data_IF_580090775448
#
_entry.id   IF_580090775448
#
_cell.length_a   1.000
_cell.length_b   1.000
_cell.length_c   1.000
_cell.angle_alpha   90.00
_cell.angle_beta   90.00
_cell.angle_gamma   90.00
#
_symmetry.space_group_name_H-M   'P 1'
#
loop_
_entity.id
_entity.type
_entity.pdbx_description
1 polymer ?
#
# COMPACT_ATOMS: atom_id res chain seq x y z
N UNK A 1 -10.69 -6.53 17.77
CA UNK A 1 -11.28 -6.13 15.82
C UNK A 1 -12.48 -5.92 15.41
N UNK A 2 -13.17 -5.35 15.05
CA UNK A 2 -14.32 -4.35 13.95
C UNK A 2 -15.18 -5.11 13.20
N UNK A 3 -15.95 -6.68 13.52
CA UNK A 3 -16.51 -7.28 13.03
C UNK A 3 -17.25 -6.56 12.17
N UNK A 4 -18.32 -5.93 12.56
CA UNK A 4 -19.27 -4.90 11.87
C UNK A 4 -18.78 -3.92 10.95
N UNK A 5 -18.08 -3.45 11.33
CA UNK A 5 -16.97 -2.22 10.39
C UNK A 5 -16.66 -2.94 8.99
N UNK A 6 -15.87 -4.08 9.42
CA UNK A 6 -14.61 -5.45 8.25
C UNK A 6 -15.91 -5.74 7.27
N UNK A 7 -17.34 -6.20 7.80
CA UNK A 7 -18.54 -6.41 7.16
C UNK A 7 -18.67 -5.53 5.84
N UNK A 8 -18.92 -3.86 6.51
CA UNK A 8 -19.32 -2.85 5.94
C UNK A 8 -18.14 -2.48 4.92
N UNK A 9 -17.43 -2.79 4.88
CA UNK A 9 -15.68 -2.06 3.98
C UNK A 9 -16.11 -3.39 2.99
N UNK A 10 -16.38 -4.73 3.17
CA UNK A 10 -16.01 -6.17 2.54
C UNK A 10 -17.26 -5.77 1.38
N UNK A 11 -18.28 -5.62 2.06
CA UNK A 11 -19.84 -5.62 1.25
C UNK A 11 -19.66 -3.95 0.44
N UNK A 12 -18.95 -2.87 0.86
CA UNK A 12 -18.80 -1.90 -0.07
C UNK A 12 -17.49 -2.03 -1.01
N UNK A 13 -16.40 -2.77 -1.11
CA UNK A 13 -15.67 -3.65 -2.09
C UNK A 13 -16.05 -4.38 -3.13
N UNK A 14 -17.16 -5.03 -2.35
CA UNK A 14 -17.77 -6.01 -3.68
C UNK A 14 -18.69 -5.42 -4.22
N UNK A 15 -19.51 -4.45 -3.80
CA UNK A 15 -20.42 -3.57 -5.12
C UNK A 15 -19.62 -2.78 -5.24
N UNK A 16 -18.19 -2.90 -5.41
CA UNK A 16 -17.01 -1.99 -6.16
C UNK A 16 -16.01 -2.81 -6.55
N UNK A 17 -15.81 -3.54 -7.57
CA UNK A 17 -14.68 -4.76 -7.38
C UNK A 17 -13.34 -4.11 -8.16
N UNK A 18 -13.76 -2.68 -8.91
CA UNK A 18 -12.83 -2.06 -9.64
C UNK A 18 -11.67 -1.30 -8.84
N UNK A 19 -12.09 -1.08 -7.54
CA UNK A 19 -11.23 -0.61 -6.29
C UNK A 19 -10.21 -1.59 -6.09
N UNK A 20 -10.57 -3.05 -6.15
CA UNK A 20 -9.49 -4.36 -5.99
C UNK A 20 -8.72 -4.13 -6.99
N UNK A 21 -8.94 -4.03 -8.28
CA UNK A 21 -8.10 -3.50 -9.61
C UNK A 21 -6.63 -2.86 -8.90
N UNK A 22 -7.22 -2.43 -8.92
CA UNK A 22 -5.99 -0.90 -8.24
C UNK A 22 -5.17 -1.51 -7.10
N UNK A 23 -4.96 -2.35 -6.80
CA UNK A 23 -4.36 -3.28 -5.41
C UNK A 23 -4.93 -2.74 -3.79
N UNK A 24 -6.35 -1.99 -4.28
CA UNK A 24 -6.21 -1.62 -3.08
C UNK A 24 -8.34 -2.58 -2.66
N UNK A 25 -7.97 -4.25 -2.50
CA UNK A 25 -9.28 -4.39 -2.13
C UNK A 25 -9.64 -4.82 -0.83
N UNK A 26 -10.84 -5.47 -0.21
CA UNK A 26 -10.81 -5.48 1.25
C UNK A 26 -9.40 -6.81 1.80
N UNK A 27 -8.95 -7.47 0.89
CA UNK A 27 -8.41 -8.30 1.50
C UNK A 27 -7.00 -7.63 1.88
N UNK A 28 -6.52 -6.48 0.95
CA UNK A 28 -5.81 -5.65 1.20
C UNK A 28 -6.13 -4.99 2.57
N UNK A 29 -7.56 -4.02 2.92
CA UNK A 29 -7.54 -3.43 3.82
C UNK A 29 -7.69 -4.22 5.07
N UNK A 30 -7.98 -5.22 5.10
CA UNK A 30 -8.20 -6.04 6.49
C UNK A 30 -6.89 -6.32 6.56
N UNK A 31 -5.48 -6.42 6.08
CA UNK A 31 -4.39 -7.19 6.62
C UNK A 31 -3.81 -5.83 7.24
N UNK A 32 -3.68 -4.30 6.54
CA UNK A 32 -3.91 -3.14 6.78
C UNK A 32 -4.21 -3.30 8.37
N UNK A 33 -5.52 -3.23 8.60
CA UNK A 33 -5.91 -3.02 10.09
C UNK A 33 -5.21 -3.93 10.80
N UNK A 34 -5.06 -5.48 10.35
CA UNK A 34 -4.56 -6.71 11.47
C UNK A 34 -2.80 -5.98 11.82
N UNK A 35 -2.23 -5.36 10.58
CA UNK A 35 -0.72 -5.35 10.98
C UNK A 35 -0.21 -4.03 11.74
N UNK A 36 -1.95 -2.95 11.41
CA UNK A 36 -2.07 -1.65 12.48
C UNK A 36 -1.81 -1.92 13.97
N UNK A 37 -2.43 -3.22 14.28
CA UNK A 37 -3.07 -4.14 15.71
C UNK A 37 -1.49 -4.35 15.83
N UNK A 38 -0.89 -5.32 15.15
CA UNK A 38 0.58 -5.86 15.61
C UNK A 38 1.25 -4.70 16.43
N UNK A 39 1.64 -4.04 14.78
CA UNK A 39 2.76 -2.87 15.08
C UNK A 39 2.17 -1.70 16.38
N UNK A 40 1.07 -1.41 16.64
CA UNK A 40 0.68 -0.84 17.65
C UNK A 40 1.40 -0.55 18.76
N UNK A 41 2.28 0.73 19.44
CA UNK A 41 2.71 0.78 20.63
C UNK A 41 1.77 0.11 22.00
N UNK A 42 0.34 0.38 21.84
CA UNK A 42 -0.67 0.12 22.89
C UNK A 42 -2.23 0.03 22.30
N UNK A 43 -2.73 -0.85 22.90
CA UNK A 43 -4.28 -0.94 22.76
C UNK A 43 -5.07 0.17 22.44
N UNK A 44 -4.95 1.75 23.09
CA UNK A 44 -5.39 2.29 22.21
C UNK A 44 -5.57 2.55 20.33
N UNK A 45 -3.81 3.02 20.88
CA UNK A 45 -3.30 3.40 19.19
C UNK A 45 -3.69 1.80 18.31
N UNK A 46 -3.67 0.70 18.67
CA UNK A 46 -3.93 -0.25 17.75
C UNK A 46 -5.32 0.08 17.80
N UNK A 47 -6.51 0.02 18.13
CA UNK A 47 -7.70 0.47 18.14
C UNK A 47 -8.05 1.34 17.33
N UNK A 48 -7.57 2.71 16.74
CA UNK A 48 -7.67 3.92 16.43
C UNK A 48 -7.08 3.34 15.12
N UNK A 49 -5.61 2.84 14.84
CA UNK A 49 -5.13 2.47 13.87
C UNK A 49 -5.97 1.27 12.88
N UNK A 50 -6.72 0.02 13.42
CA UNK A 50 -7.49 -0.67 13.02
C UNK A 50 -8.46 0.02 12.07
N UNK A 51 -9.12 0.85 12.85
CA UNK A 51 -10.35 1.30 11.82
C UNK A 51 -9.85 2.41 11.12
N UNK A 52 -8.64 2.63 11.05
CA UNK A 52 -8.10 3.68 9.86
C UNK A 52 -7.75 2.33 9.02
N UNK A 53 -7.72 1.36 9.06
CA UNK A 53 -6.78 0.67 7.93
C UNK A 53 -8.06 0.05 7.46
N UNK A 54 -8.87 -0.47 7.56
CA UNK A 54 -10.76 -1.07 7.28
C UNK A 54 -11.05 -0.03 6.95
N UNK A 55 -10.64 1.30 6.57
CA UNK A 55 -11.27 2.61 6.13
C UNK A 55 -9.91 3.08 5.04
N UNK A 56 -9.14 3.05 4.69
CA UNK A 56 -7.59 3.18 3.96
C UNK A 56 -8.19 3.47 2.96
N UNK A 57 -8.57 2.48 2.32
CA UNK A 57 -9.52 2.77 0.76
C UNK A 57 -10.52 3.67 0.38
N UNK A 58 -10.68 4.64 1.19
CA UNK A 58 -12.03 5.12 1.36
C UNK A 58 -11.56 6.65 0.37
N UNK A 59 -10.65 7.13 0.22
CA UNK A 59 -10.23 8.33 -1.22
C UNK A 59 -10.31 7.21 -2.70
N UNK A 60 -9.96 6.10 -2.37
CA UNK A 60 -9.82 5.76 -3.78
C UNK A 60 -11.40 5.43 -4.16
N UNK A 61 -12.67 4.85 -2.74
CA UNK A 61 -13.80 4.84 -3.83
C UNK A 61 -14.02 6.00 -4.38
N UNK A 62 -14.12 7.41 -3.47
CA UNK A 62 -13.59 9.14 -4.21
C UNK A 62 -13.47 9.33 -5.83
N UNK A 63 -12.76 8.64 -5.93
CA UNK A 63 -11.43 8.87 -6.82
C UNK A 63 -12.09 7.81 -8.10
N UNK A 64 -12.66 7.00 -7.71
CA UNK A 64 -12.97 5.95 -8.64
C UNK A 64 -14.51 6.55 -9.05
N UNK A 65 -16.03 7.15 -8.16
CA UNK A 65 -17.09 7.43 -8.55
C UNK A 65 -16.91 8.60 -9.30
N UNK A 66 -16.07 9.91 -8.97
CA UNK A 66 -15.82 10.92 -9.72
C UNK A 66 -14.56 11.12 -11.10
N UNK A 67 -14.26 9.67 -11.12
CA UNK A 67 -13.14 9.79 -12.16
C UNK A 67 -12.03 10.49 -11.87
N UNK A 68 -11.39 11.37 -10.67
CA UNK A 68 -10.26 12.27 -10.40
C UNK A 68 -9.36 11.17 -10.09
N UNK A 69 -8.16 11.92 -9.73
CA UNK A 69 -6.50 11.74 -9.96
C UNK A 69 -6.72 11.36 -8.51
N UNK A 70 -5.17 11.28 -8.21
CA UNK A 70 -5.01 10.76 -6.36
C UNK A 70 -4.72 12.47 -6.48
N UNK A 71 -4.98 13.28 -5.27
CA UNK A 71 -5.22 14.44 -4.77
C UNK A 71 -6.46 15.70 -4.94
N UNK A 72 -6.88 15.10 -5.63
CA UNK A 72 -8.13 15.55 -6.32
C UNK A 72 -9.37 15.63 -5.57
N UNK A 73 -9.12 14.62 -4.63
CA UNK A 73 -10.27 13.75 -3.51
C UNK A 73 -10.48 15.17 -2.29
N UNK A 74 -11.70 15.47 -1.96
CA UNK A 74 -11.88 16.44 -0.89
C UNK A 74 -12.00 15.82 0.07
N UNK A 75 -11.52 16.14 1.05
CA UNK A 75 -11.54 15.62 2.63
C UNK A 75 -12.83 15.22 2.97
N UNK A 76 -13.57 15.96 2.80
CA UNK A 76 -15.08 15.78 3.23
C UNK A 76 -15.93 14.72 2.98
N UNK A 77 -15.46 14.02 0.95
CA UNK A 77 -16.10 13.22 0.48
C UNK A 77 -15.23 11.90 1.47
N UNK A 78 -14.12 12.40 1.70
CA UNK A 78 -13.30 10.42 2.35
C UNK A 78 -14.61 10.70 3.43
N UNK A 79 -14.26 11.53 4.31
CA UNK A 79 -14.96 11.49 5.34
C UNK A 79 -16.43 11.01 5.28
N UNK A 80 -17.23 10.76 4.38
CA UNK A 80 -18.94 10.91 4.16
C UNK A 80 -18.62 9.12 3.51
N UNK A 81 -17.63 8.87 2.68
CA UNK A 81 -17.27 7.28 2.88
C UNK A 81 -17.46 6.78 4.05
N UNK A 82 -16.14 6.82 4.79
CA UNK A 82 -16.13 6.49 6.11
C UNK A 82 -16.85 6.75 7.47
N UNK A 83 -17.76 7.65 6.88
CA UNK A 83 -18.96 7.48 7.95
C UNK A 83 -20.15 6.32 7.65
N UNK A 84 -20.01 6.04 5.88
CA UNK A 84 -21.02 5.04 5.65
C UNK A 84 -20.32 3.90 5.79
N UNK A 85 -19.30 3.72 5.79
CA UNK A 85 -18.20 2.47 6.34
C UNK A 85 -18.91 2.30 7.83
N UNK A 86 -18.82 3.20 8.68
CA UNK A 86 -18.84 3.01 10.11
C UNK A 86 -20.23 3.02 10.25
N UNK A 87 -21.71 3.11 9.76
CA UNK A 87 -22.72 3.37 9.53
C UNK A 87 -23.37 1.89 10.44
N UNK A 88 -22.83 1.06 10.57
CA UNK A 88 -23.62 -0.02 11.12
C UNK A 88 -22.87 -1.01 12.55
N UNK A 89 -21.61 0.16 12.79
CA UNK A 89 -20.65 -0.24 13.86
C UNK A 89 -21.35 0.28 15.36
N UNK A 90 -21.23 -0.40 15.86
CA UNK A 90 -22.14 -0.21 17.51
C UNK A 90 -21.14 1.47 18.06
N UNK A 91 -21.70 2.45 18.35
CA UNK A 91 -21.22 3.86 18.90
C UNK A 91 -20.68 3.66 19.87
N UNK A 92 -20.50 2.50 20.76
CA UNK A 92 -19.63 2.41 21.92
C UNK A 92 -18.58 1.80 21.85
N UNK A 93 -17.93 1.49 20.59
CA UNK A 93 -16.89 0.87 19.59
C UNK A 93 -16.06 2.19 19.27
N UNK A 94 -16.73 3.30 18.68
CA UNK A 94 -16.46 4.20 18.20
C UNK A 94 -16.36 5.56 19.05
N UNK A 95 -16.82 5.71 20.42
CA UNK A 95 -16.26 6.20 21.38
C UNK A 95 -15.26 6.66 21.51
N UNK A 96 -14.92 8.05 22.15
CA UNK A 96 -13.76 8.98 22.31
C UNK A 96 -12.56 9.67 21.08
N UNK A 97 -13.82 9.68 20.00
CA UNK A 97 -13.53 10.66 18.91
C UNK A 97 -12.57 9.76 17.69
N UNK A 98 -12.58 7.90 18.16
CA UNK A 98 -11.77 7.50 17.36
C UNK A 98 -12.08 7.61 15.96
N UNK A 99 -13.33 7.92 15.38
CA UNK A 99 -13.51 8.73 13.96
C UNK A 99 -12.77 9.24 13.42
N UNK A 100 -12.98 10.75 13.91
CA UNK A 100 -11.72 11.85 13.94
C UNK A 100 -10.54 11.66 13.74
N UNK A 101 -10.08 10.84 14.67
CA UNK A 101 -8.43 10.71 14.53
C UNK A 101 -8.29 9.84 13.20
N UNK A 102 -9.19 8.66 13.50
CA UNK A 102 -8.95 7.74 12.27
C UNK A 102 -8.97 8.34 10.63
N UNK A 103 -10.07 9.54 10.22
CA UNK A 103 -10.32 9.98 9.61
C UNK A 103 -9.00 11.09 9.21
N UNK A 104 -8.10 11.38 9.68
CA UNK A 104 -6.72 12.40 9.77
C UNK A 104 -5.90 11.42 9.30
N UNK A 105 -5.82 10.23 10.02
CA UNK A 105 -4.74 9.17 9.56
C UNK A 105 -5.28 8.49 8.11
N UNK A 106 -6.35 8.33 7.64
CA UNK A 106 -6.67 7.70 6.09
C UNK A 106 -6.24 9.12 5.21
N UNK A 107 -6.82 10.50 5.60
CA UNK A 107 -6.41 11.44 5.01
C UNK A 107 -4.45 12.11 4.24
N UNK A 108 -4.37 11.31 5.79
CA UNK A 108 -2.66 11.45 5.60
C UNK A 108 -1.90 10.57 5.42
N UNK A 109 -2.44 9.16 5.23
CA UNK A 109 -1.68 7.79 5.29
C UNK A 109 -0.48 7.79 3.80
N UNK A 110 -1.39 8.28 2.61
CA UNK A 110 -0.44 8.25 1.79
C UNK A 110 1.06 9.43 1.06
N UNK A 111 0.52 10.10 2.01
CA UNK A 111 1.47 11.18 2.21
C UNK A 111 3.23 10.47 2.50
N UNK A 112 4.49 11.76 2.37
CA UNK A 112 5.61 11.32 3.13
C UNK A 112 5.66 10.73 4.51
N UNK A 113 6.72 10.92 5.47
CA UNK A 113 6.61 11.28 6.69
C UNK A 113 6.60 12.19 7.21
N UNK A 114 5.93 12.88 8.68
CA UNK A 114 5.61 14.03 8.97
C UNK A 114 6.37 13.74 9.89
N UNK A 115 6.99 15.14 10.73
CA UNK A 115 7.63 14.86 12.53
C UNK A 115 6.38 14.84 13.19
N UNK A 116 5.37 15.79 12.46
CA UNK A 116 3.96 15.72 12.98
C UNK A 116 3.28 15.16 12.93
N UNK A 117 3.51 13.60 12.74
CA UNK A 117 2.69 12.98 12.40
C UNK A 117 2.22 12.31 14.01
N UNK A 118 1.28 12.18 14.54
CA UNK A 118 1.11 11.15 15.99
C UNK A 118 0.85 9.87 15.67
N UNK A 119 0.81 8.91 16.46
CA UNK A 119 1.11 7.66 16.32
C UNK A 119 0.33 7.22 15.72
N UNK A 120 -1.01 7.46 15.97
CA UNK A 120 -2.03 6.47 14.41
C UNK A 120 -2.12 6.90 13.13
N UNK A 121 -1.54 8.03 12.56
CA UNK A 121 -0.89 8.29 11.55
C UNK A 121 0.46 7.36 11.30
N UNK A 122 1.52 7.50 12.37
CA UNK A 122 2.39 6.54 11.88
C UNK A 122 2.21 5.09 11.97
N UNK A 123 1.07 4.50 12.97
CA UNK A 123 1.04 2.96 12.99
C UNK A 123 0.35 2.99 11.40
N UNK A 124 -0.12 3.92 11.05
CA UNK A 124 -1.28 3.74 9.69
C UNK A 124 -0.63 3.34 8.63
N UNK A 125 0.38 4.47 8.24
CA UNK A 125 1.54 4.81 7.38
C UNK A 125 2.43 3.39 7.27
N UNK A 126 2.83 3.21 8.49
CA UNK A 126 3.92 1.65 8.65
C UNK A 126 3.00 0.61 8.19
N UNK A 127 2.20 0.37 9.02
CA UNK A 127 1.36 -0.85 8.42
C UNK A 127 0.88 -0.94 7.49
N UNK A 128 0.69 0.28 6.17
CA UNK A 128 0.19 -0.21 4.46
C UNK A 128 1.71 -0.63 3.81
N UNK A 129 2.52 0.49 4.70
CA UNK A 129 3.94 -0.26 3.99
C UNK A 129 4.51 -1.48 3.64
N UNK A 130 4.36 -2.23 5.18
CA UNK A 130 4.33 -3.32 5.28
C UNK A 130 3.88 -4.64 4.48
N UNK A 131 2.33 -4.29 4.35
CA UNK A 131 1.11 -5.18 3.88
C UNK A 131 1.96 -5.22 2.23
N UNK A 132 2.47 -3.35 1.61
CA UNK A 132 2.59 -3.85 0.04
C UNK A 132 4.38 -4.07 0.06
N UNK A 133 5.03 -4.68 1.45
CA UNK A 133 6.08 -5.47 1.09
C UNK A 133 6.14 -7.01 1.13
N UNK A 134 4.83 -7.54 1.30
CA UNK A 134 4.80 -9.25 1.68
C UNK A 134 4.96 -9.18 -0.08
N UNK A 135 5.63 -10.87 0.31
CA UNK A 135 6.12 -11.73 -1.32
C UNK A 135 4.33 -11.36 -2.05
N UNK A 136 3.55 -11.51 -1.66
CA UNK A 136 2.32 -11.22 -2.52
C UNK A 136 2.24 -10.28 -3.73
N UNK A 137 2.91 -9.37 -3.14
CA UNK A 137 3.33 -8.02 -3.84
C UNK A 137 3.95 -8.29 -5.37
N UNK A 138 4.44 -9.37 -5.75
CA UNK A 138 4.75 -9.89 -6.91
C UNK A 138 4.10 -10.17 -8.07
N UNK A 139 2.66 -10.91 -7.35
CA UNK A 139 1.55 -11.06 -7.82
C UNK A 139 0.43 -9.49 -8.33
N UNK A 140 0.51 -9.44 -7.38
CA UNK A 140 -0.48 -7.88 -6.67
C UNK A 140 0.10 -6.76 -8.59
N UNK A 141 1.18 -6.69 -8.31
CA UNK A 141 1.98 -5.66 -9.14
C UNK A 141 1.88 -5.78 -10.48
N UNK A 142 1.71 -7.05 -10.80
CA UNK A 142 1.62 -7.31 -11.89
C UNK A 142 0.22 -7.19 -12.21
N UNK A 143 -1.03 -7.53 -11.63
CA UNK A 143 -2.58 -7.20 -11.69
C UNK A 143 -2.80 -6.01 -11.51
N UNK A 144 -2.18 -4.93 -10.93
CA UNK A 144 -2.00 -3.36 -10.75
C UNK A 144 -1.37 -2.80 -12.04
N UNK A 145 -0.06 -3.31 -12.67
CA UNK A 145 0.39 -2.45 -14.04
C UNK A 145 0.15 -3.60 -15.03
N UNK A 146 -0.86 -4.39 -15.43
CA UNK A 146 -1.20 -5.38 -16.97
C UNK A 146 -0.33 -5.17 -18.48
N UNK A 147 0.03 -3.38 -18.39
CA UNK A 147 0.47 -2.86 -19.72
C UNK A 147 2.07 -3.11 -19.37
N UNK A 148 2.41 -3.60 -18.56
CA UNK A 148 4.40 -3.48 -18.13
C UNK A 148 4.67 -4.60 -18.07
N UNK A 149 5.91 -4.72 -19.12
CA UNK A 149 6.63 -5.93 -18.94
C UNK A 149 6.87 -6.63 -17.59
N UNK A 150 7.35 -8.36 -17.17
CA UNK A 150 7.42 -8.75 -15.81
C UNK A 150 8.98 -7.46 -15.37
N UNK A 151 9.82 -7.50 -16.73
CA UNK A 151 11.01 -6.68 -16.65
C UNK A 151 11.52 -6.04 -18.15
N UNK A 152 12.11 -5.06 -17.97
CA UNK A 152 12.70 -4.63 -18.63
C UNK A 152 13.95 -4.90 -19.14
N UNK A 153 14.12 -5.76 -20.30
CA UNK A 153 15.10 -5.92 -21.15
C UNK A 153 16.31 -4.97 -21.38
N UNK A 154 15.66 -4.11 -21.28
CA UNK A 154 17.14 -3.25 -21.86
C UNK A 154 17.99 -2.71 -20.50
N UNK A 155 17.29 -1.99 -19.98
CA UNK A 155 17.55 -1.08 -18.65
C UNK A 155 17.68 -1.88 -17.12
N UNK A 156 16.62 -3.14 -17.20
CA UNK A 156 16.62 -4.10 -15.83
C UNK A 156 15.86 -2.96 -14.89
N UNK A 157 16.39 -2.67 -13.59
CA UNK A 157 16.18 -1.69 -12.66
C UNK A 157 16.69 -0.59 -13.09
N UNK A 158 17.46 -0.17 -14.23
CA UNK A 158 18.51 0.89 -14.15
C UNK A 158 17.62 1.80 -15.25
N UNK A 159 16.61 1.65 -15.34
CA UNK A 159 15.73 2.30 -16.26
C UNK A 159 15.87 4.29 -15.99
N UNK A 160 16.43 5.13 -16.83
CA UNK A 160 16.71 6.02 -16.08
C UNK A 160 15.13 6.91 -15.97
N UNK A 161 13.94 6.57 -17.32
CA UNK A 161 12.95 7.65 -16.89
C UNK A 161 11.28 6.79 -16.18
N UNK A 162 12.17 4.88 -15.39
CA UNK A 162 11.33 4.81 -14.42
C UNK A 162 10.80 5.75 -13.04
N UNK A 163 9.75 6.25 -12.45
CA UNK A 163 9.42 7.01 -11.44
C UNK A 163 8.56 5.34 -10.97
N UNK A 164 8.51 5.80 -9.41
CA UNK A 164 7.17 4.91 -8.11
C UNK A 164 5.95 5.14 -9.17
N UNK A 165 5.70 6.39 -9.86
CA UNK A 165 4.08 6.30 -10.86
C UNK A 165 4.52 5.52 -11.87
N UNK A 166 5.42 5.64 -12.42
CA UNK A 166 5.77 5.23 -14.29
C UNK A 166 6.96 4.09 -13.86
N UNK A 167 6.44 2.92 -13.50
CA UNK A 167 7.46 2.25 -12.86
C UNK A 167 8.38 0.99 -13.85
N UNK A 168 7.23 1.32 -15.34
CA UNK A 168 7.95 0.69 -16.91
C UNK A 168 8.27 -0.52 -16.50
N UNK A 169 8.25 -1.47 -15.42
CA UNK A 169 8.46 -2.67 -15.65
C UNK A 169 7.97 -3.63 -13.97
N UNK A 170 7.40 -4.70 -14.01
CA UNK A 170 6.95 -4.88 -12.54
C UNK A 170 8.28 -5.10 -11.45
N UNK A 171 9.25 -5.57 -12.55
CA UNK A 171 10.62 -5.81 -11.17
C UNK A 171 11.01 -4.42 -10.85
N UNK A 172 11.07 -3.66 -11.56
CA UNK A 172 11.02 -2.05 -11.10
C UNK A 172 10.06 -1.53 -10.07
N UNK A 173 8.61 -2.15 -10.19
CA UNK A 173 7.38 -1.57 -9.09
C UNK A 173 7.90 -1.63 -7.94
N UNK A 174 8.04 -3.52 -7.76
CA UNK A 174 8.64 -4.15 -6.85
C UNK A 174 10.05 -3.73 -5.58
N UNK A 175 10.63 -3.15 -6.95
CA UNK A 175 12.10 -2.70 -6.24
C UNK A 175 11.64 -1.28 -5.19
N UNK A 176 10.82 -0.82 -6.18
CA UNK A 176 10.21 0.54 -4.66
C UNK A 176 9.95 0.64 -3.63
N UNK A 177 8.94 -0.65 -3.58
CA UNK A 177 8.61 -1.33 -1.66
C UNK A 177 9.67 -1.55 -0.86
N UNK A 178 11.29 -1.92 -1.54
CA UNK A 178 12.51 -1.75 -0.63
C UNK A 178 12.95 -0.52 0.00
N UNK A 179 12.33 0.69 -0.57
CA UNK A 179 12.85 2.04 -0.04
C UNK A 179 11.55 2.28 1.40
N UNK A 180 11.09 1.40 1.79
CA UNK A 180 9.65 1.54 2.62
C UNK A 180 10.64 0.73 3.92
N UNK A 181 12.02 -0.28 3.84
CA UNK A 181 12.69 -0.78 4.84
C UNK A 181 13.64 0.38 5.33
N UNK A 182 13.81 1.12 4.19
CA UNK A 182 15.13 1.88 4.69
C UNK A 182 14.65 3.13 5.78
N UNK A 183 15.65 3.33 6.35
CA UNK A 183 15.17 5.42 6.86
C UNK A 183 14.98 6.14 6.02
N UNK A 184 13.78 6.85 5.20
CA UNK A 184 13.65 7.76 4.14
C UNK A 184 12.45 8.56 4.33
N UNK A 185 12.17 8.85 3.78
CA UNK A 185 10.83 9.92 3.55
C UNK A 185 9.61 8.86 3.77
N UNK A 186 9.49 7.66 3.11
CA UNK A 186 8.35 6.98 3.49
C UNK A 186 9.03 5.63 4.12
N UNK A 187 10.34 5.45 5.08
CA UNK A 187 10.82 4.15 5.62
C UNK A 187 9.81 4.27 7.00
N UNK A 188 9.68 3.13 7.28
CA UNK A 188 8.67 2.11 8.40
C UNK A 188 9.52 3.32 9.78
N UNK A 189 8.38 3.64 11.02
CA UNK A 189 9.25 4.23 11.95
C UNK A 189 8.99 3.51 13.15
N UNK A 190 8.17 3.48 13.24
CA UNK A 190 7.63 2.25 14.75
C UNK A 190 9.02 0.93 14.83
N UNK A 191 9.34 0.98 16.25
CA UNK A 191 10.15 -0.27 16.23
C UNK A 191 10.10 -1.75 15.81
N UNK A 192 8.84 -2.02 15.84
CA UNK A 192 7.95 -3.21 15.80
C UNK A 192 7.67 -3.36 14.07
N UNK A 193 8.06 -2.25 13.84
CA UNK A 193 7.19 -2.08 12.21
C UNK A 193 8.47 -2.40 10.96
N UNK A 194 9.68 -1.92 11.99
CA UNK A 194 10.52 -2.26 11.23
C UNK A 194 11.52 -3.43 10.99
N UNK A 195 11.00 -4.46 12.74
CA UNK A 195 11.05 -5.43 12.43
C UNK A 195 10.15 -6.25 11.36
N UNK A 196 8.91 -5.93 11.56
CA UNK A 196 8.43 -6.66 10.59
C UNK A 196 8.67 -6.42 9.07
N UNK A 197 9.04 -5.14 8.33
CA UNK A 197 9.67 -5.19 7.36
C UNK A 197 10.53 -5.68 6.96
N UNK A 198 11.66 -5.94 7.64
CA UNK A 198 12.77 -6.32 7.90
C UNK A 198 13.07 -7.60 6.68
N UNK A 199 12.49 -8.75 7.28
CA UNK A 199 12.30 -9.94 6.79
C UNK A 199 11.39 -9.91 5.54
N UNK A 200 10.68 -9.51 5.17
CA UNK A 200 10.07 -9.05 3.66
C UNK A 200 10.88 -7.99 2.70
N UNK A 201 11.48 -7.50 3.31
CA UNK A 201 12.24 -6.68 2.61
C UNK A 201 13.69 -8.00 1.53
N UNK A 202 13.75 -8.40 2.85
CA UNK A 202 15.42 -9.68 2.30
C UNK A 202 14.60 -10.52 1.45
N UNK A 203 13.26 -11.46 1.24
CA UNK A 203 12.51 -11.69 0.58
C UNK A 203 12.43 -10.92 -0.53
N UNK A 204 11.93 -10.14 -0.62
CA UNK A 204 11.95 -9.21 -2.02
C UNK A 204 13.43 -9.00 -2.69
N UNK A 205 14.30 -8.88 -1.97
CA UNK A 205 15.72 -8.58 -2.65
C UNK A 205 16.73 -9.78 -2.76
N UNK A 206 15.57 -11.21 -2.33
CA UNK A 206 16.45 -11.98 -3.17
C UNK A 206 15.86 -12.65 -3.91
N UNK A 207 14.62 -12.02 -4.08
CA UNK A 207 13.85 -12.66 -5.82
C UNK A 207 14.06 -11.78 -6.59
N UNK A 208 14.46 -9.95 -6.37
CA UNK A 208 14.96 -9.11 -7.36
C UNK A 208 16.23 -9.97 -7.83
N UNK A 209 17.50 -10.53 -7.00
CA UNK A 209 18.71 -10.78 -7.30
C UNK A 209 18.77 -12.34 -7.98
N UNK A 210 17.87 -12.69 -7.74
CA UNK A 210 17.37 -14.26 -8.72
C UNK A 210 17.03 -13.91 -9.71
N UNK A 211 16.36 -12.84 -10.24
CA UNK A 211 15.87 -12.39 -11.64
C UNK A 211 16.80 -11.98 -12.15
N UNK A 212 17.08 -10.76 -11.73
CA UNK A 212 18.76 -10.53 -12.28
C UNK A 212 19.72 -11.64 -12.59
N UNK A 213 19.51 -12.49 -11.89
CA UNK A 213 21.02 -13.74 -12.21
C UNK A 213 20.80 -14.51 -13.42
N UNK A 214 19.38 -14.72 -13.39
CA UNK A 214 18.92 -15.40 -14.50
C UNK A 214 19.06 -14.48 -16.59
N UNK A 215 18.85 -13.66 -16.17
CA UNK A 215 19.12 -12.88 -17.25
C UNK A 215 20.44 -12.68 -18.29
N UNK A 216 21.51 -13.25 -17.11
CA UNK A 216 22.72 -13.37 -17.99
C UNK A 216 22.42 -14.28 -19.45
N UNK A 217 21.64 -15.07 -19.29
CA UNK A 217 21.22 -15.73 -21.06
C UNK A 217 20.73 -15.33 -21.79
N UNK A 218 19.85 -13.85 -21.29
CA UNK A 218 19.01 -13.35 -22.43
C UNK A 218 20.09 -12.67 -23.53
N UNK A 219 20.72 -11.64 -22.74
CA UNK A 219 21.78 -10.41 -23.48
C UNK A 219 22.51 -11.44 -24.41
N UNK A 220 22.46 -12.43 -24.16
CA UNK A 220 23.42 -13.33 -25.55
C UNK A 220 22.45 -13.17 -27.10
N UNK A 221 21.15 -13.23 -27.08
CA UNK A 221 20.43 -13.03 -28.16
C UNK A 221 20.21 -11.88 -28.64
N UNK A 222 19.93 -11.04 -27.70
CA UNK A 222 19.20 -9.51 -27.85
C UNK A 222 21.49 -8.40 -28.43
N UNK A 223 22.23 -9.09 -28.21
CA UNK A 223 23.11 -8.60 -28.93
C UNK A 223 23.67 -9.20 -29.86
N UNK A 224 22.99 -9.89 -30.70
CA UNK A 224 23.63 -10.21 -32.28
C UNK A 224 23.05 -9.23 -33.35
N UNK A 225 21.48 -8.46 -33.02
CA UNK A 225 21.41 -7.47 -34.38
C UNK A 225 22.40 -6.29 -33.75
N UNK A 226 22.05 -5.91 -32.30
CA UNK A 226 23.11 -4.77 -31.73
C UNK A 226 24.28 -4.59 -32.41
N UNK A 227 25.05 -5.29 -33.21
CA UNK A 227 26.17 -5.16 -34.35
C UNK A 227 26.15 -4.82 -35.49
N UNK A 228 24.89 -4.60 -35.78
CA UNK A 228 24.70 -4.00 -37.28
C UNK A 228 24.09 -2.69 -37.71
N UNK A 229 24.36 -1.62 -36.58
CA UNK A 229 24.53 -0.63 -37.14
C UNK A 229 25.02 0.37 -36.46
#
# INVERSE_FOLDING_TARGET
>A
MFPELAVSVATAHELNPAIGVAGHDFDHDLRVAEMAVLIAPDATIARFAAVAGFCHSADRFVQRFRGVGRGEVADEEVADVMHGFCSTTPSWRLRGGVLGIALRAVLLHCRPNDEDDDLVVMTLKDADRIVNCDPDVIVRSSRHHPEYPAVDYVHGLHDPAATYKEPRSILRDISHCLEWAEDGPFGVRLPKAKTEIAWRAQLLQAWIAGVERSRILVSHYYNKEARAF
#
